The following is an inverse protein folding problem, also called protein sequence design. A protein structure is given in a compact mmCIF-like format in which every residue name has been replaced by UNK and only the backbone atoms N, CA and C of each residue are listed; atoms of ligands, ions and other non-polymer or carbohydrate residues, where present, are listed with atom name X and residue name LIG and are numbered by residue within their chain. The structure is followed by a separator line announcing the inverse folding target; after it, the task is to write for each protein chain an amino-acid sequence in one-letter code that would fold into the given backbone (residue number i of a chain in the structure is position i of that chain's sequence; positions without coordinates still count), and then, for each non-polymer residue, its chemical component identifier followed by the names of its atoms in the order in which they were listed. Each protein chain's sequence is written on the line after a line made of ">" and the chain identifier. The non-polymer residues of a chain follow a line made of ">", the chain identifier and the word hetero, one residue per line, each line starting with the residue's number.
data_IF_234778668351
#
_entry.id   IF_234778668351
#
_cell.length_a   1.000
_cell.length_b   1.000
_cell.length_c   1.000
_cell.angle_alpha   90.00
_cell.angle_beta   90.00
_cell.angle_gamma   90.00
#
_symmetry.space_group_name_H-M   'P 1'
#
loop_
_entity.id
_entity.type
_entity.pdbx_description
1 polymer ?
#
# COMPACT_ATOMS: atom_id res chain seq x y z
N UNK A 1 12.11 0.46 -1.08
CA UNK A 1 12.10 -1.10 -0.35
C UNK A 1 12.07 -0.48 1.50
N UNK A 2 12.66 0.66 1.67
CA UNK A 2 12.12 0.79 3.33
C UNK A 2 10.95 1.08 3.55
N UNK A 3 9.97 1.91 3.44
CA UNK A 3 8.55 1.94 3.67
C UNK A 3 7.52 0.99 3.58
N UNK A 4 7.83 -0.09 3.10
CA UNK A 4 7.24 -1.36 2.83
C UNK A 4 7.43 -1.77 4.04
N UNK A 5 9.36 -2.12 4.90
CA UNK A 5 9.54 -2.90 5.92
C UNK A 5 9.21 -1.85 7.00
N UNK A 6 8.73 -0.97 6.95
CA UNK A 6 8.35 -0.51 8.19
C UNK A 6 6.87 -0.21 8.25
N UNK A 7 6.38 -0.32 7.19
CA UNK A 7 4.84 -0.60 7.14
C UNK A 7 4.53 -2.27 7.59
N UNK A 8 5.73 -2.90 7.00
CA UNK A 8 5.29 -4.82 7.86
C UNK A 8 5.89 -4.38 9.54
N UNK A 9 6.55 -4.09 9.71
CA UNK A 9 7.12 -3.81 11.28
C UNK A 9 6.03 -3.16 12.05
N UNK A 10 5.52 -2.03 11.68
CA UNK A 10 4.26 -1.33 12.03
C UNK A 10 3.12 -2.63 12.36
N UNK A 11 2.29 -3.37 10.98
CA UNK A 11 1.47 -4.13 11.04
C UNK A 11 1.78 -5.41 11.78
N UNK A 12 3.25 -5.56 12.31
CA UNK A 12 3.33 -6.72 12.98
C UNK A 12 3.09 -6.45 14.23
N UNK A 13 3.55 -5.41 14.92
CA UNK A 13 3.40 -4.59 16.19
C UNK A 13 2.05 -4.47 16.49
N UNK A 14 1.29 -4.18 15.61
CA UNK A 14 -0.28 -4.17 15.57
C UNK A 14 -0.92 -5.55 15.89
N UNK A 15 -0.31 -6.03 14.97
CA UNK A 15 -1.13 -7.68 15.36
C UNK A 15 -0.67 -8.26 16.56
N UNK A 16 0.28 -8.20 16.89
CA UNK A 16 0.42 -8.25 17.96
C UNK A 16 0.07 -7.97 19.61
N UNK A 17 -0.38 -6.60 18.78
CA UNK A 17 -1.02 -5.60 20.46
C UNK A 17 -2.60 -6.35 20.22
N UNK A 18 -3.22 -6.59 19.52
CA UNK A 18 -4.72 -7.00 18.93
C UNK A 18 -4.75 -8.11 19.79
N UNK A 19 -3.19 -9.38 19.13
CA UNK A 19 -3.61 -10.28 19.85
C UNK A 19 -3.80 -10.39 21.45
N UNK A 20 -2.91 -9.71 22.10
CA UNK A 20 -2.93 -9.81 23.47
C UNK A 20 -3.90 -8.96 24.06
N UNK A 21 -4.41 -8.00 23.63
CA UNK A 21 -6.02 -7.14 24.05
C UNK A 21 -7.04 -8.09 23.46
N UNK A 22 -7.38 -9.31 22.74
CA UNK A 22 -8.75 -9.70 21.77
C UNK A 22 -8.44 -11.08 22.62
N UNK A 23 -7.38 -11.63 23.06
CA UNK A 23 -7.02 -13.16 23.09
C UNK A 23 -8.10 -13.88 22.39
N UNK A 24 -9.00 -14.77 22.80
CA UNK A 24 -9.68 -15.76 21.88
C UNK A 24 -10.50 -14.94 21.04
N UNK A 25 -10.86 -14.07 21.19
CA UNK A 25 -11.78 -12.90 20.00
C UNK A 25 -10.80 -12.98 18.91
N UNK A 26 -9.50 -12.82 18.97
CA UNK A 26 -8.55 -12.44 17.98
C UNK A 26 -8.95 -13.13 16.50
N UNK A 27 -9.03 -12.55 15.66
CA UNK A 27 -9.23 -13.18 14.23
C UNK A 27 -8.14 -12.98 13.38
N UNK A 28 -6.97 -12.91 12.43
CA UNK A 28 -6.19 -12.28 11.59
C UNK A 28 -7.06 -12.05 10.64
N UNK A 29 -7.87 -12.43 9.99
CA UNK A 29 -8.36 -11.00 9.04
C UNK A 29 -9.35 -9.74 9.85
N UNK A 30 -9.07 -9.63 10.95
CA UNK A 30 -9.20 -8.44 11.69
C UNK A 30 -8.17 -7.32 11.48
N UNK A 31 -7.11 -8.47 11.88
CA UNK A 31 -5.54 -7.58 11.76
C UNK A 31 -5.22 -7.30 10.09
N UNK A 32 -5.53 -8.05 9.48
CA UNK A 32 -5.67 -7.89 7.83
C UNK A 32 -6.50 -6.55 7.08
N UNK A 33 -7.29 -6.21 7.52
CA UNK A 33 -8.05 -5.32 7.07
C UNK A 33 -7.58 -4.14 6.79
N UNK A 34 -7.20 -3.43 8.28
CA UNK A 34 -5.85 -2.23 8.16
C UNK A 34 -5.20 -2.14 7.15
N UNK A 35 -4.38 -3.65 6.64
CA UNK A 35 -3.13 -3.32 5.62
C UNK A 35 -3.98 -3.37 4.53
N UNK A 36 -4.90 -3.63 3.99
CA UNK A 36 -5.89 -3.77 3.16
C UNK A 36 -6.18 -2.79 2.63
N UNK A 37 -6.75 -1.70 3.77
CA UNK A 37 -6.92 -0.32 3.54
C UNK A 37 -5.62 0.76 3.08
N UNK A 38 -4.68 0.57 3.79
CA UNK A 38 -3.24 1.07 3.49
C UNK A 38 -2.89 1.05 2.29
N UNK A 39 -3.03 -0.45 1.86
CA UNK A 39 -2.67 -0.50 0.37
C UNK A 39 -3.31 0.09 -0.72
N UNK A 40 -4.23 0.03 -0.03
CA UNK A 40 -5.55 1.10 -1.35
C UNK A 40 -4.62 2.50 -1.43
N UNK A 41 -4.97 3.29 0.05
CA UNK A 41 -4.44 4.47 -0.06
C UNK A 41 -2.99 4.54 -0.82
N UNK A 42 -1.89 3.62 -0.74
CA UNK A 42 -0.64 3.85 -1.10
C UNK A 42 -0.99 3.36 -2.87
N UNK A 43 -1.80 2.78 -3.50
CA UNK A 43 -2.28 2.85 -4.80
C UNK A 43 -2.77 3.87 -5.21
N UNK A 44 -3.82 4.85 -4.58
CA UNK A 44 -4.44 5.77 -4.85
C UNK A 44 -3.40 7.21 -5.15
N UNK A 45 -2.28 6.89 -4.22
CA UNK A 45 -0.97 7.94 -3.81
C UNK A 45 -0.28 7.89 -5.26
N UNK A 46 -0.10 6.22 -5.59
CA UNK A 46 0.80 6.05 -6.55
C UNK A 46 0.33 6.31 -8.21
N UNK A 47 -1.14 6.45 -8.23
CA UNK A 47 -1.53 6.27 -9.37
C UNK A 47 -1.99 7.79 -9.84
N UNK A 48 -1.96 8.90 -8.57
CA UNK A 48 -2.13 9.80 -8.93
C UNK A 48 -0.62 10.49 -9.66
N UNK A 49 0.58 9.92 -8.76
CA UNK A 49 1.64 10.10 -9.00
C UNK A 49 2.03 10.26 -10.47
N UNK A 50 1.54 8.58 -11.31
CA UNK A 50 1.67 8.13 -12.80
C UNK A 50 0.76 8.88 -13.61
N UNK A 51 -0.60 9.38 -13.19
CA UNK A 51 -1.18 10.24 -14.04
C UNK A 51 -0.57 11.76 -13.82
N UNK A 52 0.06 12.25 -13.45
CA UNK A 52 0.16 13.73 -13.34
C UNK A 52 1.98 13.67 -14.02
N UNK A 53 2.32 12.26 -13.53
CA UNK A 53 3.57 12.61 -14.63
C UNK A 53 3.39 11.66 -15.92
N UNK A 54 2.45 10.93 -16.70
CA UNK A 54 2.17 10.73 -17.87
C UNK A 54 1.49 11.40 -18.73
N UNK A 55 0.56 12.97 -18.24
CA UNK A 55 0.13 13.72 -18.93
C UNK A 55 0.55 14.97 -18.84
N UNK A 56 1.61 15.66 -20.25
CA UNK A 56 2.04 16.88 -19.88
C UNK A 56 1.38 18.10 -20.14
N UNK A 57 0.24 17.98 -20.13
CA UNK A 57 -0.58 19.39 -19.84
C UNK A 57 -0.60 19.32 -18.20
N UNK A 58 -0.97 18.75 -17.86
CA UNK A 58 -0.91 18.75 -15.71
C UNK A 58 -0.21 18.72 -15.46
N UNK A 59 1.35 18.85 -15.77
CA UNK A 59 2.76 19.15 -15.48
C UNK A 59 3.67 19.47 -15.96
N UNK A 60 4.36 20.47 -16.02
CA UNK A 60 5.46 20.57 -16.42
C UNK A 60 6.89 19.87 -16.04
N UNK A 61 6.91 18.51 -16.32
CA UNK A 61 7.47 17.41 -16.37
C UNK A 61 7.62 15.86 -15.56
N UNK A 62 8.41 15.40 -15.07
CA UNK A 62 8.00 14.19 -13.86
C UNK A 62 8.64 14.95 -12.75
N UNK A 63 7.60 15.01 -11.68
CA UNK A 63 8.33 14.73 -10.43
C UNK A 63 7.13 14.03 -9.61
N UNK A 64 7.34 14.22 -8.12
CA UNK A 64 6.13 13.95 -6.73
C UNK A 64 5.49 14.43 -6.58
N UNK A 65 4.43 14.31 -6.19
CA UNK A 65 3.04 15.54 -5.78
C UNK A 65 2.51 14.91 -4.73
N UNK A 66 2.96 13.65 -4.31
CA UNK A 66 2.48 13.46 -3.23
C UNK A 66 3.65 12.32 -2.18
N UNK A 67 3.34 12.92 -0.88
CA UNK A 67 4.25 12.87 0.29
C UNK A 67 4.00 11.24 0.40
N UNK A 68 3.52 10.62 0.50
CA UNK A 68 3.51 8.87 0.10
C UNK A 68 4.32 8.56 -0.82
N UNK A 69 3.94 9.30 -2.11
CA UNK A 69 5.31 8.27 -3.30
C UNK A 69 6.34 8.73 -2.77
N UNK A 70 6.83 10.36 -2.45
CA UNK A 70 7.96 10.47 -1.82
C UNK A 70 8.81 9.39 -0.83
N UNK A 71 7.97 9.13 0.07
CA UNK A 71 8.84 7.64 0.69
C UNK A 71 8.70 6.59 -0.02
N UNK A 72 8.29 6.41 -1.01
CA UNK A 72 7.95 5.10 -1.65
C UNK A 72 9.03 5.33 -2.66
N UNK A 73 9.36 6.36 -3.55
CA UNK A 73 9.92 6.26 -4.67
C UNK A 73 11.35 7.11 -4.34
N UNK A 74 11.36 7.96 -3.60
CA UNK A 74 12.59 9.17 -3.19
C UNK A 74 12.52 10.19 -3.93
N UNK A 75 13.89 10.33 -4.42
CA UNK A 75 14.30 12.13 -5.28
C UNK A 75 15.15 11.21 -6.28
N UNK A 76 15.59 9.89 -6.82
CA UNK A 76 16.47 9.80 -7.92
C UNK A 76 15.55 8.80 -8.96
N UNK A 77 16.33 9.64 -9.81
CA UNK A 77 16.00 8.98 -11.42
C UNK A 77 14.49 8.80 -11.50
N UNK A 78 13.50 9.68 -12.01
CA UNK A 78 12.32 9.52 -12.33
C UNK A 78 11.83 9.72 -13.77
N UNK A 79 10.97 8.63 -13.77
CA UNK A 79 10.84 8.13 -15.19
C UNK A 79 8.95 7.97 -14.90
N UNK A 80 8.44 8.55 -16.23
CA UNK A 80 7.12 7.64 -16.26
C UNK A 80 6.63 6.34 -16.15
N UNK A 81 7.68 5.79 -16.88
CA UNK A 81 8.11 3.90 -16.34
C UNK A 81 7.62 3.39 -14.99
N UNK A 82 9.07 4.40 -14.14
CA UNK A 82 9.41 4.11 -13.04
C UNK A 82 8.10 3.78 -11.86
N UNK A 83 7.28 5.04 -12.06
CA UNK A 83 5.55 5.67 -11.94
C UNK A 83 5.09 4.74 -11.83
N UNK A 84 5.03 4.27 -12.99
CA UNK A 84 3.87 2.89 -13.68
C UNK A 84 4.07 1.59 -13.03
N UNK A 85 5.65 1.09 -12.81
CA UNK A 85 5.73 0.34 -12.36
C UNK A 85 5.44 0.34 -10.73
N UNK A 86 5.90 1.31 -10.26
CA UNK A 86 5.53 1.13 -8.91
C UNK A 86 3.94 1.24 -8.47
N UNK A 87 3.23 2.15 -9.37
CA UNK A 87 1.63 1.74 -9.27
C UNK A 87 1.12 0.96 -9.76
N UNK A 88 1.41 -0.48 -10.28
CA UNK A 88 0.99 -1.46 -11.00
C UNK A 88 1.23 -2.59 -9.89
N UNK A 89 2.66 -2.64 -9.33
CA UNK A 89 2.99 -3.28 -7.76
C UNK A 89 1.89 -3.32 -6.90
N UNK A 90 1.52 -1.60 -7.01
CA UNK A 90 0.65 -1.38 -5.54
C UNK A 90 -0.84 -1.77 -5.73
N UNK A 91 -1.01 -2.34 -7.34
CA UNK A 91 -2.56 -2.45 -7.55
C UNK A 91 -2.20 -4.24 -7.28
N UNK A 92 -1.13 -4.62 -7.57
CA UNK A 92 -1.18 -5.87 -7.58
C UNK A 92 -1.11 -6.22 -5.58
N UNK A 93 -0.41 -5.97 -5.08
CA UNK A 93 -0.09 -6.32 -4.06
C UNK A 93 -1.43 -5.97 -2.96
N UNK A 94 -2.53 -4.95 -3.26
CA UNK A 94 -3.92 -4.84 -3.14
C UNK A 94 -4.59 -5.48 -3.40
N UNK A 95 -4.47 -6.21 -4.44
CA UNK A 95 -5.36 -7.43 -5.08
C UNK A 95 -5.17 -8.25 -4.28
N UNK A 96 -4.08 -9.00 -3.97
CA UNK A 96 -3.66 -9.88 -3.24
C UNK A 96 -4.08 -10.10 -1.97
N UNK A 97 -3.73 -9.21 -1.31
CA UNK A 97 -4.10 -8.35 0.12
C UNK A 97 -6.11 -8.72 0.11
N UNK A 98 -6.76 -8.02 -0.66
CA UNK A 98 -7.82 -8.16 -0.61
C UNK A 98 -8.62 -9.82 -0.52
N UNK A 99 -7.88 -10.51 -1.57
CA UNK A 99 -8.16 -11.90 -1.81
C UNK A 99 -7.99 -12.90 -0.49
N UNK A 100 -7.00 -12.64 0.27
CA UNK A 100 -6.49 -13.19 1.04
C UNK A 100 -7.43 -12.79 2.68
N UNK A 101 -7.79 -11.53 2.38
CA UNK A 101 -8.94 -11.36 3.77
C UNK A 101 -10.07 -11.42 3.74
N UNK A 102 -10.56 -11.83 1.91
CA UNK A 102 -11.69 -12.21 1.89
C UNK A 102 -11.81 -13.88 2.01
N UNK A 103 -11.08 -14.54 1.43
CA UNK A 103 -10.72 -15.79 1.65
C UNK A 103 -10.40 -16.52 3.67
N UNK A 104 -9.74 -15.50 4.09
CA UNK A 104 -9.59 -15.83 5.15
C UNK A 104 -10.95 -15.43 6.64
N UNK A 105 -11.78 -14.38 5.77
CA UNK A 105 -13.47 -14.17 6.28
C UNK A 105 -14.23 -15.28 6.28
N UNK A 106 -14.22 -15.70 4.69
CA UNK A 106 -15.26 -16.62 4.22
C UNK A 106 -14.77 -18.32 5.19
N UNK A 107 -13.60 -18.45 5.23
CA UNK A 107 -12.92 -19.73 6.09
C UNK A 107 -13.14 -19.91 7.72
N UNK A 108 -13.52 -18.63 7.93
CA UNK A 108 -13.84 -18.93 9.41
C UNK A 108 -15.22 -18.18 9.98
N UNK A 109 -16.09 -18.18 8.67
CA UNK A 109 -17.60 -18.19 8.93
C UNK A 109 -17.89 -19.69 8.52
#
# INVERSE_FOLDING_TARGET
>A
MFFVIICMIVWILYTFVMQRRLKEEFRLFKALLPLVILSLIVSLSLGVNYVASAIPSINDGISIHTSLAHWIIGEDSWSINLFKNYFDYSIWISLILLALYSGLRIWKD
#
